data_IF_282740464825
#
_entry.id   IF_282740464825
#
_cell.length_a   1.000
_cell.length_b   1.000
_cell.length_c   1.000
_cell.angle_alpha   90.00
_cell.angle_beta   90.00
_cell.angle_gamma   90.00
#
_symmetry.space_group_name_H-M   'P 1'
#
loop_
_entity.id
_entity.type
_entity.pdbx_description
1 polymer ?
#
# COMPACT_ATOMS: atom_id res chain seq x y z
N UNK A 1 -8.36 -16.01 33.22
CA UNK A 1 -7.20 -16.90 32.17
C UNK A 1 -7.63 -16.05 30.72
N UNK A 2 -5.89 -15.43 30.64
CA UNK A 2 -5.68 -14.09 29.12
C UNK A 2 -5.42 -15.50 28.16
N UNK A 3 -6.53 -15.77 27.21
CA UNK A 3 -6.54 -16.22 25.85
C UNK A 3 -5.37 -15.59 25.32
N UNK A 4 -4.19 -16.47 25.12
CA UNK A 4 -3.20 -16.11 24.04
C UNK A 4 -3.86 -15.86 22.72
N UNK A 5 -4.03 -14.71 22.55
CA UNK A 5 -4.07 -13.96 21.25
C UNK A 5 -2.73 -13.67 20.43
N UNK A 6 -3.54 -14.85 19.08
CA UNK A 6 -2.19 -15.30 18.30
C UNK A 6 -2.31 -13.92 17.39
N UNK A 7 -1.13 -13.05 17.50
CA UNK A 7 -1.07 -11.47 17.22
C UNK A 7 -1.21 -11.74 15.89
N UNK A 8 -2.56 -11.83 14.89
CA UNK A 8 -2.82 -12.12 13.90
C UNK A 8 -1.77 -10.87 12.69
N UNK A 9 -1.38 -11.58 11.56
CA UNK A 9 -0.32 -10.98 10.65
C UNK A 9 -1.60 -9.86 9.79
N UNK A 10 -0.88 -8.52 9.66
CA UNK A 10 -1.57 -7.79 9.02
C UNK A 10 -2.07 -7.97 7.92
N UNK A 11 -1.26 -8.97 6.77
CA UNK A 11 -2.48 -9.62 5.47
C UNK A 11 -4.13 -10.16 5.69
N UNK A 12 -3.73 -11.05 7.02
CA UNK A 12 -5.19 -11.45 7.19
C UNK A 12 -6.27 -11.15 7.76
N UNK A 13 -5.94 -9.41 7.71
CA UNK A 13 -7.05 -8.62 8.16
C UNK A 13 -7.88 -8.38 6.41
N UNK A 14 -6.66 -8.75 5.63
CA UNK A 14 -7.61 -8.39 4.01
C UNK A 14 -8.32 -9.65 3.26
N UNK A 15 -8.49 -10.80 3.88
CA UNK A 15 -9.19 -11.90 3.78
C UNK A 15 -10.62 -11.33 3.56
N UNK A 16 -10.67 -11.62 1.80
CA UNK A 16 -12.24 -11.90 1.38
C UNK A 16 -13.14 -12.83 2.39
N UNK A 17 -14.41 -12.23 2.50
CA UNK A 17 -15.25 -12.38 4.18
C UNK A 17 -16.71 -12.02 3.10
N UNK A 18 -17.20 -12.86 2.47
CA UNK A 18 -18.43 -12.62 2.09
C UNK A 18 -19.16 -11.21 1.96
N UNK A 19 -18.11 -10.69 1.83
CA UNK A 19 -18.93 -9.17 1.58
C UNK A 19 -19.76 -9.13 0.03
N UNK A 20 -20.60 -8.01 0.02
CA UNK A 20 -21.41 -8.20 -0.92
C UNK A 20 -20.90 -6.89 -1.68
N UNK A 21 -20.58 -6.62 -2.58
CA UNK A 21 -19.83 -5.20 -3.78
C UNK A 21 -20.90 -5.55 -5.16
N UNK A 22 -20.70 -4.18 -5.87
CA UNK A 22 -21.36 -3.61 -7.19
C UNK A 22 -19.75 -3.92 -8.12
N UNK A 23 -18.91 -3.62 -8.21
CA UNK A 23 -17.75 -4.07 -8.88
C UNK A 23 -16.82 -4.37 -8.27
N UNK A 24 -15.89 -5.44 -9.39
CA UNK A 24 -14.80 -5.98 -8.39
C UNK A 24 -13.67 -6.15 -9.78
N UNK A 25 -12.61 -5.20 -9.32
CA UNK A 25 -11.29 -5.66 -10.50
C UNK A 25 -9.81 -5.89 -9.63
N UNK A 26 -8.90 -6.16 -10.42
CA UNK A 26 -7.77 -7.08 -9.76
C UNK A 26 -6.73 -5.80 -10.10
N UNK A 27 -5.68 -5.71 -7.99
CA UNK A 27 -4.50 -5.09 -8.33
C UNK A 27 -3.61 -5.70 -7.31
N UNK A 28 -3.43 -6.71 -7.88
CA UNK A 28 -2.34 -8.02 -7.80
C UNK A 28 -1.17 -7.69 -6.91
N UNK A 29 -1.07 -8.23 -6.05
CA UNK A 29 -1.87 -9.56 -5.39
C UNK A 29 -2.70 -9.68 -4.99
N UNK A 30 -3.57 -8.25 -5.15
CA UNK A 30 -4.52 -7.65 -4.43
C UNK A 30 -6.23 -7.89 -5.30
N UNK A 31 -7.27 -7.97 -4.61
CA UNK A 31 -8.44 -7.96 -5.48
C UNK A 31 -9.29 -6.73 -5.08
N UNK A 32 -9.57 -5.78 -5.51
CA UNK A 32 -10.55 -4.84 -4.97
C UNK A 32 -12.14 -4.80 -5.28
N UNK A 33 -13.08 -4.69 -4.15
CA UNK A 33 -13.94 -4.74 -4.51
C UNK A 33 -14.54 -3.02 -3.71
N UNK A 34 -15.64 -3.07 -5.05
CA UNK A 34 -16.12 -1.39 -4.87
C UNK A 34 -17.85 -1.63 -4.18
N UNK A 35 -18.12 -1.05 -2.83
CA UNK A 35 -19.25 -1.05 -2.75
C UNK A 35 -19.43 0.86 -3.00
N UNK A 36 -20.87 0.99 -3.71
CA UNK A 36 -21.22 1.97 -4.41
C UNK A 36 -22.18 3.10 -3.37
N UNK A 37 -22.61 1.81 -2.12
CA UNK A 37 -23.74 2.74 -1.46
C UNK A 37 -22.86 3.85 -0.28
N UNK A 38 -23.56 4.67 0.18
CA UNK A 38 -22.91 6.36 0.66
C UNK A 38 -22.85 6.02 1.92
N UNK A 39 -21.27 5.99 2.31
CA UNK A 39 -20.59 6.58 1.75
C UNK A 39 -19.63 5.45 0.44
N UNK A 40 -19.00 5.54 -0.25
CA UNK A 40 -18.70 4.48 -1.30
C UNK A 40 -17.24 4.46 -0.60
N UNK A 41 -17.32 2.69 -0.99
CA UNK A 41 -16.30 1.76 -0.20
C UNK A 41 -15.28 1.30 -1.37
N UNK A 42 -14.00 1.18 -0.82
CA UNK A 42 -12.70 0.97 -1.61
C UNK A 42 -12.21 -0.44 -0.50
N UNK A 43 -12.61 -1.76 -1.05
CA UNK A 43 -12.01 -2.85 -0.08
C UNK A 43 -11.24 -3.90 -0.79
N UNK A 44 -9.96 -3.31 -0.33
CA UNK A 44 -8.93 -4.25 -0.76
C UNK A 44 -8.78 -5.88 0.13
N UNK A 45 -8.92 -6.87 -0.82
CA UNK A 45 -9.14 -8.21 -0.32
C UNK A 45 -7.93 -8.59 -0.78
N UNK A 46 -7.30 -10.03 -0.19
CA UNK A 46 -6.59 -11.31 -0.72
C UNK A 46 -7.36 -12.58 -0.83
N UNK A 47 -7.12 -12.84 -2.06
CA UNK A 47 -7.97 -14.51 -2.58
C UNK A 47 -6.60 -15.30 -2.10
N UNK A 48 -6.91 -16.57 -1.55
CA UNK A 48 -6.32 -17.26 -0.80
C UNK A 48 -6.67 -18.81 -0.93
N UNK A 49 -5.81 -19.51 -1.91
CA UNK A 49 -6.34 -21.29 -2.44
C UNK A 49 -6.48 -21.89 -0.82
N UNK A 50 -5.90 -21.38 0.04
CA UNK A 50 -5.94 -22.61 1.52
C UNK A 50 -5.70 -22.02 2.62
N UNK A 51 -6.25 -22.43 3.68
CA UNK A 51 -5.74 -21.57 5.06
C UNK A 51 -4.61 -22.28 5.28
N UNK A 52 -3.99 -23.56 4.97
CA UNK A 52 -2.24 -23.84 5.16
C UNK A 52 -1.69 -22.91 4.37
N UNK A 53 -1.89 -22.28 3.01
CA UNK A 53 -0.98 -21.25 2.56
C UNK A 53 -0.68 -19.94 3.16
N UNK A 54 -1.51 -19.58 3.98
CA UNK A 54 -1.74 -18.54 4.73
C UNK A 54 -0.80 -18.40 6.15
N UNK A 55 -0.92 -19.62 6.77
CA UNK A 55 0.20 -19.87 8.12
C UNK A 55 1.36 -20.60 7.77
N UNK A 56 1.79 -20.84 6.26
CA UNK A 56 2.78 -20.98 5.80
C UNK A 56 3.81 -19.97 5.63
N UNK A 57 3.10 -19.07 4.62
CA UNK A 57 3.38 -17.48 4.61
C UNK A 57 3.60 -16.86 5.89
N UNK A 58 2.95 -16.83 6.69
CA UNK A 58 3.42 -16.27 7.94
C UNK A 58 4.21 -16.57 8.90
N UNK A 59 5.07 -17.92 8.76
CA UNK A 59 5.87 -18.79 9.24
C UNK A 59 7.01 -18.20 8.71
N UNK A 60 7.12 -18.05 7.08
CA UNK A 60 8.21 -18.13 6.48
C UNK A 60 8.36 -16.13 6.47
N UNK A 61 7.33 -15.26 6.54
CA UNK A 61 7.59 -13.79 7.27
C UNK A 61 8.15 -13.52 8.42
N UNK A 62 7.83 -14.74 9.46
CA UNK A 62 8.35 -14.18 11.09
C UNK A 62 9.72 -14.75 11.24
N UNK A 63 10.49 -15.94 10.26
CA UNK A 63 11.84 -16.11 9.94
C UNK A 63 12.56 -14.93 9.76
N UNK A 64 12.02 -14.69 8.18
CA UNK A 64 13.21 -13.19 7.93
C UNK A 64 12.76 -12.45 8.76
N UNK A 65 11.54 -12.02 9.50
CA UNK A 65 12.23 -10.65 10.42
C UNK A 65 12.94 -10.68 11.58
N UNK A 66 13.44 -12.51 11.93
CA UNK A 66 14.13 -12.80 12.64
C UNK A 66 15.38 -12.70 12.21
N UNK A 67 15.72 -13.14 10.67
CA UNK A 67 17.29 -12.93 10.28
C UNK A 67 17.63 -11.75 10.08
N UNK A 68 18.55 -11.47 10.52
CA UNK A 68 19.55 -10.06 9.79
C UNK A 68 19.51 -10.44 8.74
N UNK A 69 18.72 -8.95 8.09
CA UNK A 69 18.81 -7.98 6.89
C UNK A 69 20.16 -7.80 6.46
N UNK A 70 21.02 -7.82 5.40
CA UNK A 70 22.01 -7.55 5.36
C UNK A 70 22.02 -5.93 5.40
N UNK A 71 23.18 -4.95 5.16
CA UNK A 71 23.64 -3.77 5.77
C UNK A 71 22.80 -2.81 4.49
N UNK A 72 21.16 -2.62 4.57
CA UNK A 72 20.05 -2.12 3.46
C UNK A 72 20.20 -0.42 3.68
N UNK A 73 21.55 0.28 4.42
CA UNK A 73 21.92 1.69 4.12
C UNK A 73 22.26 2.23 3.16
N UNK A 74 22.47 0.99 1.96
CA UNK A 74 22.69 1.75 0.40
C UNK A 74 21.83 1.29 -0.68
N UNK A 75 21.02 0.94 -0.36
CA UNK A 75 20.03 0.61 -1.39
C UNK A 75 18.86 0.84 -1.52
N UNK A 76 18.13 1.15 -2.45
CA UNK A 76 16.51 2.21 -2.77
C UNK A 76 15.63 0.96 -2.60
N UNK A 77 14.21 1.36 -2.06
CA UNK A 77 12.82 0.77 -1.70
C UNK A 77 12.89 -0.35 -2.88
N UNK A 78 13.20 0.04 -3.82
CA UNK A 78 12.94 -1.47 -4.99
C UNK A 78 13.94 -2.58 -4.81
N UNK A 79 14.90 -1.88 -4.54
CA UNK A 79 16.24 -3.20 -4.17
C UNK A 79 15.83 -3.90 -2.91
N UNK A 80 15.42 -3.10 -1.77
CA UNK A 80 15.09 -3.93 -0.71
C UNK A 80 13.98 -4.73 -0.51
N UNK A 81 12.50 -4.20 -1.58
CA UNK A 81 11.57 -4.96 -1.51
C UNK A 81 12.03 -6.30 -2.46
N UNK A 82 12.44 -6.17 -3.60
CA UNK A 82 13.37 -7.43 -4.43
C UNK A 82 14.00 -8.46 -3.79
N UNK A 83 14.87 -8.15 -2.78
CA UNK A 83 16.11 -8.84 -1.54
C UNK A 83 14.87 -9.75 -0.83
N UNK A 84 14.05 -8.94 -0.27
CA UNK A 84 12.79 -9.67 0.47
C UNK A 84 12.00 -10.71 -0.49
N UNK A 85 11.27 -10.39 -1.45
CA UNK A 85 10.45 -10.98 -2.20
C UNK A 85 11.05 -12.08 -2.73
N UNK A 86 12.52 -12.03 -3.02
CA UNK A 86 13.43 -13.26 -3.09
C UNK A 86 13.55 -13.88 -2.44
N UNK A 87 14.27 -13.63 -0.79
CA UNK A 87 14.06 -14.88 0.58
C UNK A 87 12.48 -15.21 0.43
N UNK A 88 11.99 -14.61 0.61
CA UNK A 88 10.15 -15.28 0.98
C UNK A 88 9.57 -15.94 -0.30
N UNK A 89 10.38 -16.08 -1.39
CA UNK A 89 10.26 -16.76 -3.45
C UNK A 89 10.94 -17.72 -2.55
N UNK A 90 12.55 -18.10 -1.93
CA UNK A 90 13.04 -19.18 -2.29
C UNK A 90 12.28 -20.19 -0.99
N UNK A 91 12.14 -19.51 0.40
CA UNK A 91 11.50 -20.52 1.66
C UNK A 91 9.86 -21.03 1.29
N UNK A 92 9.22 -20.08 0.48
CA UNK A 92 8.09 -20.64 0.07
C UNK A 92 8.48 -21.62 -1.16
N UNK A 93 9.05 -22.00 -1.75
CA UNK A 93 9.02 -22.80 -2.66
C UNK A 93 10.01 -24.15 -2.30
N UNK A 94 10.46 -24.28 -1.31
CA UNK A 94 10.92 -25.16 -0.51
C UNK A 94 9.99 -25.92 0.61
N UNK A 95 8.31 -25.26 0.66
CA UNK A 95 7.54 -25.61 1.46
C UNK A 95 6.21 -26.32 0.00
N UNK A 96 5.16 -27.03 0.73
CA UNK A 96 4.39 -27.35 0.66
C UNK A 96 3.39 -26.58 -0.15
N UNK A 97 3.19 -25.60 -1.45
CA UNK A 97 2.68 -24.48 -1.13
C UNK A 97 2.22 -24.33 -2.63
N UNK A 98 0.70 -24.44 -2.28
CA UNK A 98 -0.42 -24.40 -3.60
C UNK A 98 -0.86 -22.90 -4.50
N UNK A 99 -0.80 -21.92 -3.88
CA UNK A 99 -0.87 -20.64 -4.34
C UNK A 99 0.49 -20.06 -5.60
N UNK A 100 0.34 -19.09 -6.02
CA UNK A 100 0.94 -18.43 -6.80
C UNK A 100 1.94 -17.51 -6.31
N UNK A 101 3.07 -18.48 -6.28
CA UNK A 101 4.62 -18.07 -5.87
C UNK A 101 4.62 -16.33 -5.42
N UNK A 102 4.85 -16.02 -7.24
CA UNK A 102 4.76 -14.79 -7.40
C UNK A 102 3.67 -13.43 -6.29
N UNK A 103 2.52 -14.31 -6.49
CA UNK A 103 1.61 -13.13 -5.34
C UNK A 103 1.94 -13.19 -4.03
N UNK A 104 2.40 -14.31 -3.73
CA UNK A 104 2.18 -14.85 -2.10
C UNK A 104 3.93 -14.16 -2.01
N UNK A 105 5.00 -14.52 -2.86
CA UNK A 105 6.96 -13.55 -2.21
C UNK A 105 6.14 -12.28 -2.28
N UNK A 106 5.74 -11.45 -3.22
CA UNK A 106 5.30 -9.97 -2.99
C UNK A 106 4.02 -9.97 -1.97
N UNK A 107 3.57 -10.15 -1.29
CA UNK A 107 2.21 -9.98 -0.48
C UNK A 107 3.00 -10.51 0.99
N UNK A 108 4.32 -11.71 1.18
CA UNK A 108 5.21 -11.40 2.16
C UNK A 108 6.31 -10.40 2.34
N UNK A 109 6.63 -9.72 1.32
CA UNK A 109 7.77 -9.05 1.04
C UNK A 109 7.00 -7.33 2.04
N UNK A 110 5.79 -7.69 1.56
CA UNK A 110 4.98 -6.16 2.18
C UNK A 110 4.88 -6.37 3.35
N UNK A 111 4.86 -7.77 3.56
CA UNK A 111 4.23 -7.72 5.05
C UNK A 111 5.69 -8.06 6.51
N UNK A 112 6.53 -8.36 5.55
CA UNK A 112 8.16 -8.40 6.27
C UNK A 112 8.20 -6.35 6.35
N UNK A 113 7.98 -5.84 5.14
CA UNK A 113 7.96 -4.35 5.25
C UNK A 113 7.31 -3.63 5.89
N UNK A 114 5.92 -4.28 6.68
CA UNK A 114 4.50 -3.75 7.58
C UNK A 114 3.94 -2.51 6.18
N UNK A 115 3.69 -2.80 5.42
CA UNK A 115 3.27 -2.25 4.57
C UNK A 115 2.21 -2.60 3.47
N UNK A 116 1.82 -4.36 3.43
CA UNK A 116 0.82 -4.69 3.35
C UNK A 116 -0.92 -4.15 2.99
N UNK A 117 -1.13 -3.91 3.88
CA UNK A 117 -2.62 -3.11 4.29
C UNK A 117 -2.22 -1.59 3.33
N UNK A 118 -1.47 -0.92 3.13
CA UNK A 118 -1.32 0.42 2.03
C UNK A 118 -0.75 0.10 0.66
N UNK A 119 0.01 -1.19 0.74
CA UNK A 119 0.00 -1.65 -0.71
C UNK A 119 -0.97 -1.40 -1.72
N UNK A 120 -2.22 -1.85 -1.48
CA UNK A 120 -3.78 -1.64 -2.57
C UNK A 120 -3.70 -0.60 -2.91
N UNK A 121 -3.61 0.63 -2.16
CA UNK A 121 -3.75 2.25 -2.43
C UNK A 121 -2.22 2.34 -2.84
N UNK A 122 -1.22 1.88 -3.28
CA UNK A 122 0.16 2.34 -3.70
C UNK A 122 0.18 1.73 -5.16
N UNK A 123 0.10 0.52 -5.52
CA UNK A 123 -0.48 -0.61 -6.58
C UNK A 123 -1.26 -0.27 -7.73
N UNK A 124 -2.64 0.96 -7.05
CA UNK A 124 -3.68 1.32 -7.80
C UNK A 124 -3.61 2.43 -8.79
N UNK A 125 -3.83 2.31 -9.94
CA UNK A 125 -3.68 2.84 -11.03
C UNK A 125 -4.84 4.20 -10.85
N UNK A 126 -5.74 3.74 -10.17
CA UNK A 126 -7.24 4.44 -10.56
C UNK A 126 -7.26 5.08 -8.94
N UNK A 127 -6.56 5.29 -8.01
CA UNK A 127 -6.20 5.81 -6.96
C UNK A 127 -5.20 6.93 -7.30
N UNK A 128 -6.20 8.61 -7.17
CA UNK A 128 -5.21 9.83 -7.52
C UNK A 128 -4.63 10.24 -6.07
N UNK A 129 -5.11 9.87 -5.07
CA UNK A 129 -4.75 9.99 -3.86
C UNK A 129 -5.11 9.60 -2.52
N UNK A 130 -4.09 9.01 -1.68
CA UNK A 130 -4.84 8.80 -0.05
C UNK A 130 -4.07 8.84 0.78
N UNK A 131 -5.36 8.76 1.92
CA UNK A 131 -4.74 9.69 3.49
C UNK A 131 -5.02 8.76 4.62
N UNK A 132 -4.20 9.09 5.35
CA UNK A 132 -3.65 8.42 6.42
C UNK A 132 -3.73 9.24 8.06
N UNK A 133 -4.68 9.63 8.59
CA UNK A 133 -4.96 10.76 9.67
C UNK A 133 -5.37 10.09 11.16
N UNK A 134 -3.94 9.63 11.33
CA UNK A 134 -3.65 8.75 12.87
C UNK A 134 -4.13 7.52 13.02
N UNK A 135 -3.83 6.85 14.08
CA UNK A 135 -3.71 5.66 14.35
C UNK A 135 -5.08 4.87 14.16
N UNK A 136 -6.07 5.58 14.08
CA UNK A 136 -7.91 5.57 14.35
C UNK A 136 -8.61 5.37 13.74
N UNK A 137 -7.81 6.44 12.29
CA UNK A 137 -9.02 6.73 11.27
C UNK A 137 -8.90 5.28 9.93
N UNK A 138 -9.83 5.45 9.39
CA UNK A 138 -9.67 4.79 7.98
C UNK A 138 -9.00 5.37 7.34
N UNK A 139 -8.53 4.89 6.16
CA UNK A 139 -7.80 5.08 4.79
C UNK A 139 -8.77 5.56 4.36
N UNK A 140 -8.77 6.76 3.68
CA UNK A 140 -10.01 7.28 2.73
C UNK A 140 -8.69 7.83 1.58
N UNK A 141 -9.74 8.16 0.33
CA UNK A 141 -8.91 8.23 -0.99
C UNK A 141 -10.00 8.87 -2.34
N UNK A 142 -9.31 9.39 -2.94
CA UNK A 142 -9.50 9.77 -4.40
C UNK A 142 -9.47 8.92 -5.49
N UNK A 143 -10.74 8.09 -5.85
CA UNK A 143 -10.65 7.22 -7.23
C UNK A 143 -10.96 7.68 -8.12
N UNK A 144 -9.83 8.11 -9.25
CA UNK A 144 -10.58 8.26 -10.68
C UNK A 144 -12.12 8.73 -11.61
N UNK A 145 -12.63 7.25 -11.08
CA UNK A 145 -13.88 6.71 -11.53
C UNK A 145 -14.93 7.02 -10.49
N UNK A 146 -14.73 7.26 -8.98
CA UNK A 146 -15.22 7.15 -8.25
C UNK A 146 -15.23 7.91 -7.10
N UNK A 147 -14.98 8.59 -7.81
CA UNK A 147 -14.45 10.13 -6.56
C UNK A 147 -14.03 10.07 -5.10
N UNK A 148 -14.57 10.83 -4.29
CA UNK A 148 -13.76 9.86 -2.73
C UNK A 148 -15.01 8.69 -2.12
N UNK A 149 -13.77 7.87 -1.88
CA UNK A 149 -14.18 6.63 -1.38
C UNK A 149 -13.53 6.52 0.52
N UNK A 150 -14.56 5.57 1.10
CA UNK A 150 -13.66 5.48 2.52
C UNK A 150 -13.16 3.78 2.23
N UNK A 151 -12.01 3.26 3.11
CA UNK A 151 -11.85 1.79 3.00
C UNK A 151 -12.41 1.38 4.63
N UNK A 152 -11.73 -0.28 4.89
CA UNK A 152 -11.69 -0.69 5.83
C UNK A 152 -10.43 -0.58 6.82
N UNK A 153 -9.32 0.04 5.83
CA UNK A 153 -8.31 -0.31 6.45
C UNK A 153 -7.78 0.68 7.58
N UNK A 154 -7.79 0.08 8.79
CA UNK A 154 -7.10 0.57 9.91
C UNK A 154 -5.32 0.70 10.31
N UNK A 155 -4.31 1.27 10.01
CA UNK A 155 -3.19 1.30 10.30
C UNK A 155 -2.67 0.96 11.86
N UNK A 156 -1.99 -0.16 11.81
CA UNK A 156 -2.01 0.13 13.41
C UNK A 156 -0.35 0.84 13.39
N UNK A 157 -0.40 1.25 15.23
CA UNK A 157 1.12 2.02 16.05
C UNK A 157 2.54 1.25 14.90
N UNK A 158 2.33 0.14 14.65
CA UNK A 158 3.59 -0.23 14.15
C UNK A 158 3.92 -0.23 12.95
N UNK A 159 2.77 -0.21 11.79
CA UNK A 159 2.90 -0.24 10.51
C UNK A 159 2.98 1.17 10.11
N UNK A 160 2.52 2.46 10.97
CA UNK A 160 2.86 4.06 10.47
C UNK A 160 4.24 4.08 10.88
N UNK A 161 4.42 3.48 12.45
CA UNK A 161 5.69 3.94 12.80
C UNK A 161 6.99 3.24 11.33
N UNK A 162 6.48 1.78 11.11
CA UNK A 162 7.34 1.71 10.08
C UNK A 162 7.47 2.24 8.58
N UNK A 163 6.12 2.94 8.24
CA UNK A 163 6.42 3.31 6.95
C UNK A 163 6.97 4.95 7.74
N UNK A 164 7.03 5.29 8.26
CA UNK A 164 7.53 7.00 8.87
C UNK A 164 8.90 6.31 9.08
N UNK A 165 9.84 5.11 9.20
CA UNK A 165 11.30 5.16 9.26
C UNK A 165 11.63 4.74 8.37
N UNK A 166 10.95 3.52 6.95
CA UNK A 166 10.75 3.52 5.65
C UNK A 166 11.20 5.18 4.72
N UNK A 167 10.04 6.27 5.22
CA UNK A 167 10.22 7.65 4.75
C UNK A 167 11.74 8.06 4.35
N UNK A 168 11.62 8.34 6.47
CA UNK A 168 13.26 9.00 6.36
C UNK A 168 14.38 8.13 5.88
N UNK A 169 14.52 7.28 6.40
CA UNK A 169 15.54 6.27 5.62
C UNK A 169 15.53 6.87 3.91
N UNK A 170 14.57 6.32 3.04
CA UNK A 170 14.44 6.76 1.58
C UNK A 170 14.61 7.95 1.62
N UNK A 171 14.22 9.73 2.44
CA UNK A 171 14.82 10.57 2.00
C UNK A 171 15.98 10.71 2.87
N UNK A 172 16.50 10.39 3.51
CA UNK A 172 17.75 10.88 3.92
C UNK A 172 17.53 12.26 5.53
N UNK A 173 16.53 11.74 5.48
CA UNK A 173 16.03 13.46 6.43
C UNK A 173 15.60 12.38 7.48
N UNK A 174 15.41 12.60 9.24
CA UNK A 174 15.13 12.60 9.73
C UNK A 174 13.82 13.83 9.93
N UNK A 175 12.51 13.14 10.98
CA UNK A 175 11.69 13.19 11.77
C UNK A 175 12.09 13.75 13.44
N UNK A 176 12.03 15.13 13.72
CA UNK A 176 12.60 15.25 15.02
C UNK A 176 11.24 16.63 15.31
N UNK A 177 11.88 16.58 16.64
CA UNK A 177 11.08 17.59 17.42
C UNK A 177 11.11 19.32 16.42
N UNK A 178 12.41 19.17 15.71
CA UNK A 178 12.81 20.53 15.16
C UNK A 178 11.92 20.52 13.56
N UNK A 179 11.95 19.21 13.06
CA UNK A 179 11.52 19.51 11.81
C UNK A 179 10.39 18.53 11.70
N UNK A 180 8.82 18.75 12.33
CA UNK A 180 7.65 18.17 11.72
C UNK A 180 7.24 17.39 11.25
N UNK A 181 7.63 17.85 9.48
CA UNK A 181 6.85 17.47 8.23
C UNK A 181 8.34 16.94 7.05
N UNK A 182 8.02 15.81 6.35
CA UNK A 182 8.67 15.18 5.77
C UNK A 182 7.85 15.19 4.38
N UNK A 183 8.83 15.39 3.23
CA UNK A 183 8.02 15.89 2.01
C UNK A 183 9.12 14.47 1.59
N UNK A 184 8.67 13.63 0.52
CA UNK A 184 9.65 12.67 -0.49
C UNK A 184 8.79 12.23 -1.60
N UNK A 185 9.82 11.76 -2.23
CA UNK A 185 8.81 10.49 -3.45
C UNK A 185 9.90 8.94 -3.76
N UNK A 186 8.71 8.32 -3.93
CA UNK A 186 8.99 6.84 -3.51
C UNK A 186 8.49 6.47 -5.27
N UNK A 187 9.72 6.16 -5.96
CA UNK A 187 9.74 5.45 -7.00
C UNK A 187 10.09 4.32 -6.81
N UNK A 188 9.21 2.95 -7.37
CA UNK A 188 9.68 1.56 -7.78
C UNK A 188 9.30 1.23 -9.35
N UNK A 189 9.33 0.13 -9.23
CA UNK A 189 9.05 -0.47 -10.52
C UNK A 189 7.27 -0.49 -10.77
N UNK A 190 6.71 -0.47 -9.71
CA UNK A 190 5.41 -0.81 -9.82
C UNK A 190 4.39 0.43 -9.36
N UNK A 191 5.24 1.29 -8.29
CA UNK A 191 4.61 2.70 -8.28
C UNK A 191 5.09 3.67 -8.20
N UNK A 192 4.62 4.84 -7.82
CA UNK A 192 5.89 6.22 -8.13
C UNK A 192 4.30 7.22 -7.25
N UNK A 193 4.96 7.94 -6.17
CA UNK A 193 4.41 8.52 -5.56
C UNK A 193 4.90 9.56 -5.00
N UNK A 194 4.24 11.20 -4.83
CA UNK A 194 4.65 11.72 -3.95
C UNK A 194 3.95 11.57 -1.93
N UNK A 195 5.12 11.52 -0.79
CA UNK A 195 4.39 11.26 0.04
C UNK A 195 4.87 12.58 1.13
N UNK A 196 3.78 12.96 2.03
CA UNK A 196 4.33 14.16 2.61
C UNK A 196 3.46 13.24 4.38
N UNK A 197 4.33 13.31 5.41
CA UNK A 197 4.49 13.27 6.66
C UNK A 197 4.51 14.27 7.48
N UNK A 198 3.14 14.13 8.29
CA UNK A 198 3.05 15.18 9.03
C UNK A 198 2.95 14.16 10.85
N UNK A 199 4.03 15.01 11.82
CA UNK A 199 4.14 14.31 12.85
C UNK A 199 3.70 15.42 14.00
N UNK A 200 3.91 15.14 15.49
CA UNK A 200 3.44 15.58 16.19
C UNK A 200 4.50 16.89 16.55
N UNK A 201 4.37 18.13 16.79
CA UNK A 201 2.94 18.69 17.44
C UNK A 201 2.43 19.19 15.89
N UNK A 202 2.39 18.93 14.98
CA UNK A 202 1.44 19.84 13.87
C UNK A 202 0.51 18.54 13.77
N UNK A 203 -0.05 17.34 14.27
CA UNK A 203 -0.56 16.26 14.03
C UNK A 203 -0.67 15.77 15.10
N UNK A 204 -1.70 16.28 16.11
CA UNK A 204 -1.92 16.40 17.01
C UNK A 204 -2.86 14.78 17.63
N UNK A 205 -3.20 14.20 16.31
CA UNK A 205 -4.63 12.66 16.56
C UNK A 205 -3.11 11.68 16.40
N UNK A 206 -1.97 12.35 16.04
CA UNK A 206 -1.23 11.13 15.30
C UNK A 206 -0.70 11.78 14.27
N UNK A 207 0.44 10.66 13.67
CA UNK A 207 1.50 11.26 12.08
C UNK A 207 -0.01 10.95 11.15
N UNK A 208 0.02 12.40 10.22
CA UNK A 208 -0.56 12.59 8.97
C UNK A 208 -0.43 12.15 7.75
N UNK A 209 -0.96 11.49 7.17
CA UNK A 209 0.05 11.08 5.87
C UNK A 209 -0.85 11.29 4.58
N UNK A 210 -0.11 11.95 3.36
CA UNK A 210 -0.88 11.88 2.04
C UNK A 210 0.02 11.33 1.76
N UNK A 211 -0.36 10.58 0.14
CA UNK A 211 0.21 9.98 -0.70
C UNK A 211 -0.36 10.11 -1.71
N UNK A 212 0.12 10.74 -2.78
CA UNK A 212 -0.39 11.36 -4.11
C UNK A 212 0.80 10.40 -5.47
N UNK A 213 -0.30 10.00 -5.89
CA UNK A 213 0.17 8.60 -7.32
C UNK A 213 0.83 10.28 -8.06
N UNK A 214 1.68 9.69 -8.49
CA UNK A 214 1.95 10.49 -9.54
C UNK A 214 2.32 9.63 -11.10
N UNK A 215 0.92 9.87 -11.63
CA UNK A 215 0.47 9.27 -12.76
C UNK A 215 1.75 9.09 -13.88
N UNK A 216 2.47 8.06 -14.18
CA UNK A 216 3.31 7.64 -15.12
C UNK A 216 3.27 7.76 -16.80
N UNK A 217 1.75 8.07 -16.78
CA UNK A 217 1.23 8.38 -18.38
C UNK A 217 1.13 9.72 -17.74
N UNK A 218 1.41 11.09 -19.05
CA UNK A 218 0.78 12.12 -19.32
C UNK A 218 -0.71 12.04 -19.73
N UNK A 219 -1.46 12.30 -20.02
CA UNK A 219 -2.57 13.07 -20.25
C UNK A 219 -2.37 13.41 -21.73
N UNK A 220 -2.69 12.89 -22.81
CA UNK A 220 -2.08 12.86 -24.48
C UNK A 220 -3.63 14.51 -24.29
N UNK A 221 -3.17 15.32 -25.51
CA UNK A 221 -4.10 16.51 -25.59
C UNK A 221 -5.56 15.47 -26.27
N UNK A 222 -5.56 14.29 -26.96
CA UNK A 222 -6.55 13.78 -27.22
C UNK A 222 -7.29 13.02 -26.14
N UNK A 223 -6.54 13.09 -25.25
CA UNK A 223 -7.71 12.13 -23.71
C UNK A 223 -8.30 13.65 -22.85
N UNK A 224 -7.33 14.70 -23.12
CA UNK A 224 -7.72 16.16 -22.61
C UNK A 224 -8.80 16.63 -23.07
N UNK A 225 -8.93 16.47 -24.39
CA UNK A 225 -10.72 16.82 -25.28
C UNK A 225 -11.38 15.74 -25.14
N UNK A 226 -11.20 14.30 -25.10
CA UNK A 226 -12.07 13.29 -24.72
C UNK A 226 -12.47 13.33 -22.88
N UNK A 227 -11.69 13.70 -22.18
CA UNK A 227 -12.33 13.91 -20.79
C UNK A 227 -13.00 15.74 -20.29
N UNK A 228 -13.10 16.13 -21.71
CA UNK A 228 -13.33 17.69 -21.49
C UNK A 228 -12.90 18.55 -20.71
N UNK A 229 -11.50 17.99 -20.69
CA UNK A 229 -10.80 19.32 -19.62
C UNK A 229 -10.21 20.25 -21.08
N UNK A 230 -9.95 20.42 -21.95
CA UNK A 230 -9.74 20.95 -23.16
C UNK A 230 -11.17 21.31 -24.21
N UNK A 231 -11.34 21.90 -24.75
CA UNK A 231 -12.06 22.02 -26.33
C UNK A 231 -11.24 21.39 -27.29
N UNK A 232 -12.11 21.35 -28.50
CA UNK A 232 -11.24 21.06 -29.50
C UNK A 232 -10.52 22.61 -30.24
N UNK A 233 -11.18 23.48 -30.45
CA UNK A 233 -11.00 24.82 -30.50
C UNK A 233 -9.63 25.09 -29.82
N UNK A 234 -9.78 24.75 -28.49
CA UNK A 234 -8.11 25.52 -27.43
C UNK A 234 -7.19 24.49 -28.15
N UNK A 235 -7.77 23.51 -28.46
CA UNK A 235 -6.38 22.35 -28.53
C UNK A 235 -5.82 22.70 -29.61
N UNK A 236 -6.71 22.94 -30.73
CA UNK A 236 -6.50 23.10 -32.47
C UNK A 236 -5.37 25.04 -32.04
N UNK A 237 -5.62 25.69 -31.21
CA UNK A 237 -5.09 26.93 -30.96
C UNK A 237 -3.30 26.65 -30.52
N UNK A 238 -3.43 25.46 -29.74
CA UNK A 238 -2.52 24.94 -29.14
C UNK A 238 -1.32 24.06 -29.60
N UNK A 239 -1.64 24.07 -31.04
CA UNK A 239 -0.88 23.10 -31.58
C UNK A 239 -0.05 23.44 -32.94
#
# INVERSE_FOLDING_TARGET
MASGKVKKAYFELLLTCGEEYDETYNVRPFKILIVRDFPPKYLPRIEFESLQDISTLREVCNEIKEETLPNLNKLDFNEIFNEIKGRVWDKLKERKFSGTLEDYSTLGAYEVLKITRIAPFLLDKNIEEFFIDGWRSNVYLTHSTFGKMDSDIILTKEEIDAISTHLQLYSGRDVSGSRTTLKTELRTNDFHVRINLDVEPLAVDGPSISVRNLRRKYFTIIELIRNHTLSIEAAAFLI
#
